data_IF_340600512930
#
_entry.id   IF_340600512930
#
_cell.length_a   1.000
_cell.length_b   1.000
_cell.length_c   1.000
_cell.angle_alpha   90.00
_cell.angle_beta   90.00
_cell.angle_gamma   90.00
#
_symmetry.space_group_name_H-M   'P 1'
#
loop_
_entity.id
_entity.type
_entity.pdbx_description
1 polymer ?
#
# COMPACT_ATOMS: atom_id res chain seq x y z
N UNK A 1 24.21 -5.45 11.62
CA UNK A 1 23.32 -5.41 12.97
C UNK A 1 22.62 -6.26 13.37
N UNK A 2 21.45 -6.84 12.32
CA UNK A 2 20.61 -8.06 12.73
C UNK A 2 21.89 -9.55 12.76
N UNK A 3 22.54 -10.05 12.11
CA UNK A 3 22.92 -11.40 11.84
C UNK A 3 23.92 -11.35 13.02
N UNK A 4 24.73 -9.90 13.34
CA UNK A 4 25.44 -9.92 14.43
C UNK A 4 24.86 -9.94 15.96
N UNK A 5 23.50 -9.67 15.81
CA UNK A 5 22.90 -9.89 17.16
C UNK A 5 22.27 -11.36 17.08
N UNK A 6 22.30 -11.95 16.09
CA UNK A 6 22.11 -13.35 15.81
C UNK A 6 23.20 -14.14 16.03
N UNK A 7 23.92 -13.87 15.72
CA UNK A 7 25.48 -14.90 16.12
C UNK A 7 26.39 -14.26 17.32
N UNK A 8 25.78 -13.27 17.90
CA UNK A 8 26.82 -12.78 19.15
C UNK A 8 25.73 -12.83 20.11
N UNK A 9 24.16 -12.91 20.54
CA UNK A 9 23.75 -12.88 21.35
C UNK A 9 23.69 -14.44 21.89
N UNK A 10 23.47 -14.23 23.61
CA UNK A 10 23.38 -15.77 24.13
C UNK A 10 21.90 -16.45 24.33
N UNK A 11 21.26 -16.05 22.66
CA UNK A 11 19.86 -17.22 22.26
C UNK A 11 20.74 -18.76 22.12
N UNK A 12 19.85 -19.41 22.18
CA UNK A 12 20.09 -21.10 22.33
C UNK A 12 20.83 -21.24 21.00
N UNK A 13 20.70 -20.93 19.59
CA UNK A 13 21.41 -20.64 18.33
C UNK A 13 22.91 -20.44 18.78
N UNK A 14 23.91 -19.72 19.78
CA UNK A 14 24.62 -19.50 19.62
C UNK A 14 26.01 -21.13 19.95
N UNK A 15 25.38 -22.64 20.11
CA UNK A 15 25.64 -23.33 20.24
C UNK A 15 25.31 -24.18 19.08
N UNK A 16 24.55 -23.83 18.30
CA UNK A 16 24.11 -24.77 17.28
C UNK A 16 25.02 -25.12 15.80
N UNK A 17 25.20 -25.61 14.97
CA UNK A 17 26.13 -25.41 14.05
C UNK A 17 24.97 -24.81 12.62
N UNK A 18 23.71 -24.37 13.09
CA UNK A 18 22.93 -24.58 11.76
C UNK A 18 21.45 -23.76 12.55
N UNK A 19 20.77 -22.67 11.97
CA UNK A 19 20.15 -21.34 12.38
C UNK A 19 19.23 -21.38 10.99
N UNK A 20 17.66 -21.63 11.49
CA UNK A 20 16.77 -22.11 10.75
C UNK A 20 16.07 -20.67 10.71
N UNK A 21 15.78 -19.70 9.67
CA UNK A 21 15.50 -18.84 9.13
C UNK A 21 13.90 -19.13 8.97
N UNK A 22 12.89 -18.10 10.06
CA UNK A 22 11.90 -18.52 9.35
C UNK A 22 11.08 -17.10 8.42
N UNK A 23 9.44 -17.30 7.85
CA UNK A 23 8.64 -16.36 7.64
C UNK A 23 9.95 -15.53 6.45
N UNK A 24 11.02 -16.71 5.39
CA UNK A 24 11.73 -15.61 4.03
C UNK A 24 11.51 -17.06 3.63
N UNK A 25 11.56 -16.49 2.12
CA UNK A 25 11.40 -17.63 1.14
C UNK A 25 13.19 -17.88 0.61
N UNK A 26 13.45 -19.06 0.06
CA UNK A 26 15.01 -19.31 0.25
C UNK A 26 15.21 -18.22 -1.10
N UNK A 27 14.70 -18.30 -2.24
CA UNK A 27 15.17 -17.52 -3.39
C UNK A 27 15.41 -16.39 -2.83
N UNK A 28 14.52 -15.62 -2.09
CA UNK A 28 14.83 -14.35 -1.75
C UNK A 28 15.78 -14.26 -0.88
N UNK A 29 15.90 -15.16 0.25
CA UNK A 29 17.29 -15.43 1.22
C UNK A 29 18.57 -15.23 0.26
N UNK A 30 18.36 -16.11 -0.94
CA UNK A 30 19.80 -16.23 -1.43
C UNK A 30 20.44 -15.44 -2.30
N UNK A 31 19.36 -14.43 -2.79
CA UNK A 31 19.48 -12.94 -3.00
C UNK A 31 19.98 -12.17 -2.18
N UNK A 32 19.37 -11.81 -0.82
CA UNK A 32 19.97 -10.69 0.36
C UNK A 32 21.76 -11.23 0.82
N UNK A 33 21.31 -12.72 0.41
CA UNK A 33 22.92 -13.64 0.80
C UNK A 33 23.94 -13.42 -0.18
N UNK A 34 24.19 -12.89 -1.61
CA UNK A 34 24.66 -12.97 -2.04
C UNK A 34 24.87 -11.43 -2.52
N UNK A 35 23.57 -10.21 -2.14
CA UNK A 35 24.02 -8.75 -1.84
C UNK A 35 25.18 -8.61 -0.69
N UNK A 36 24.91 -9.25 -0.16
CA UNK A 36 25.57 -8.91 1.40
C UNK A 36 27.28 -9.36 0.84
N UNK A 37 27.15 -10.63 0.38
CA UNK A 37 28.90 -10.76 -0.02
C UNK A 37 29.57 -9.94 -1.38
N UNK A 38 28.96 -9.86 -2.19
CA UNK A 38 29.30 -8.58 -3.40
C UNK A 38 29.00 -7.34 -4.00
N UNK A 39 28.16 -6.62 -3.06
CA UNK A 39 27.08 -5.56 -2.85
C UNK A 39 26.21 -5.45 -4.01
N UNK A 40 25.98 -6.54 -4.93
CA UNK A 40 25.16 -6.32 -6.07
C UNK A 40 23.69 -7.14 -6.09
N UNK A 41 22.61 -6.87 -6.53
CA UNK A 41 21.63 -7.56 -6.08
C UNK A 41 20.46 -6.88 -7.50
N UNK A 42 20.03 -7.85 -7.66
CA UNK A 42 19.04 -7.93 -9.33
C UNK A 42 17.38 -7.89 -8.52
N UNK A 43 17.09 -6.78 -8.99
CA UNK A 43 15.40 -6.20 -8.93
C UNK A 43 14.62 -6.62 -10.08
N UNK A 44 13.48 -6.85 -9.55
CA UNK A 44 11.94 -7.19 -11.13
C UNK A 44 10.69 -6.97 -10.48
N UNK A 45 10.31 -7.06 -10.91
CA UNK A 45 8.83 -6.42 -10.69
C UNK A 45 8.17 -7.59 -9.60
N UNK A 46 8.51 -8.85 -9.71
CA UNK A 46 8.18 -9.86 -9.13
C UNK A 46 8.56 -10.35 -8.31
N UNK A 47 9.86 -9.88 -7.88
CA UNK A 47 11.28 -10.03 -6.57
C UNK A 47 10.71 -8.65 -5.46
N UNK A 48 10.99 -7.35 -6.17
CA UNK A 48 11.40 -6.25 -5.06
C UNK A 48 10.42 -6.21 -3.73
N UNK A 49 9.01 -6.44 -3.73
CA UNK A 49 8.23 -6.42 -2.95
C UNK A 49 8.62 -7.37 -1.68
N UNK A 50 9.04 -8.44 -1.91
CA UNK A 50 9.80 -9.58 -1.24
C UNK A 50 10.82 -9.31 -0.86
N UNK A 51 11.85 -9.14 -1.59
CA UNK A 51 12.94 -8.45 -1.06
C UNK A 51 13.18 -7.07 0.04
N UNK A 52 11.77 -6.02 -0.46
CA UNK A 52 12.29 -5.10 0.33
C UNK A 52 11.87 -5.67 1.85
N UNK A 53 10.47 -6.41 2.10
CA UNK A 53 10.12 -7.03 3.37
C UNK A 53 11.04 -7.20 4.17
N UNK A 54 11.85 -8.42 3.07
CA UNK A 54 12.88 -9.63 3.73
C UNK A 54 14.66 -8.34 4.53
N UNK A 55 14.54 -7.69 3.44
CA UNK A 55 15.68 -6.32 3.82
C UNK A 55 15.69 -5.42 4.90
N UNK A 56 14.32 -5.39 5.30
CA UNK A 56 13.59 -4.39 6.47
C UNK A 56 13.81 -5.48 7.22
N UNK A 57 13.53 -6.74 7.59
CA UNK A 57 13.96 -7.58 8.91
C UNK A 57 15.11 -7.50 8.81
N UNK A 58 15.64 -8.18 7.75
CA UNK A 58 17.15 -8.13 8.11
C UNK A 58 18.49 -6.84 8.63
N UNK A 59 17.03 -6.01 8.51
CA UNK A 59 18.08 -4.04 8.99
C UNK A 59 19.21 -3.92 7.69
N UNK A 60 18.91 -4.11 6.60
CA UNK A 60 19.47 -3.95 5.27
C UNK A 60 19.14 -2.28 4.77
N UNK A 61 19.03 -1.72 4.88
CA UNK A 61 18.66 -0.29 4.90
C UNK A 61 18.73 0.02 3.37
N UNK A 62 19.87 -0.06 3.07
CA UNK A 62 20.32 0.28 1.80
C UNK A 62 19.53 -0.36 0.36
N UNK A 63 19.16 -1.56 0.56
CA UNK A 63 18.56 -2.29 -0.04
C UNK A 63 16.97 -1.76 0.21
N UNK A 64 16.39 -1.13 1.46
CA UNK A 64 15.03 -0.51 1.54
C UNK A 64 15.16 0.17 1.03
N UNK A 65 16.08 1.39 1.02
CA UNK A 65 15.60 2.42 -0.06
C UNK A 65 15.92 2.63 -1.33
N UNK A 66 16.82 1.61 -1.57
CA UNK A 66 16.94 1.21 -3.17
C UNK A 66 15.83 0.25 -3.99
N UNK A 67 15.04 -0.19 -3.05
CA UNK A 67 13.87 -0.83 -3.24
C UNK A 67 12.35 0.31 -3.62
N UNK A 68 12.70 0.92 -2.48
CA UNK A 68 11.71 1.67 -2.28
C UNK A 68 11.91 3.05 -3.67
N UNK A 69 12.88 3.33 -4.08
CA UNK A 69 13.14 4.21 -4.86
C UNK A 69 12.50 3.16 -6.37
N UNK A 70 12.65 2.31 -6.74
CA UNK A 70 11.97 1.23 -8.05
C UNK A 70 10.96 0.95 -7.98
N UNK A 71 10.35 0.86 -6.69
CA UNK A 71 8.71 1.13 -6.54
C UNK A 71 7.84 2.51 -7.04
N UNK A 72 8.28 3.18 -6.13
CA UNK A 72 8.10 4.44 -6.39
C UNK A 72 8.55 5.09 -8.14
N UNK A 73 8.63 4.33 -8.80
CA UNK A 73 8.97 4.92 -10.18
C UNK A 73 8.24 4.07 -11.09
N UNK A 74 8.03 2.69 -10.32
CA UNK A 74 7.06 1.84 -10.84
C UNK A 74 5.98 1.80 -10.59
N UNK A 75 4.76 3.07 -9.78
CA UNK A 75 3.63 3.00 -9.72
C UNK A 75 2.90 3.23 -10.75
N UNK A 76 1.89 2.14 -10.44
CA UNK A 76 0.89 2.48 -11.82
C UNK A 76 -0.69 1.81 -11.23
N UNK A 77 -2.02 2.19 -11.87
CA UNK A 77 -3.01 1.78 -11.06
C UNK A 77 -3.31 0.30 -10.74
N UNK A 78 -2.50 -0.64 -10.86
CA UNK A 78 -2.71 -1.82 -10.80
C UNK A 78 -1.81 -2.52 -9.57
N UNK A 79 -0.86 -1.48 -8.92
CA UNK A 79 -0.03 -1.78 -8.11
C UNK A 79 0.21 -0.85 -6.86
N UNK A 80 -0.74 0.37 -6.85
CA UNK A 80 -0.23 1.26 -6.25
C UNK A 80 -0.80 0.86 -4.86
N UNK A 81 -1.95 -0.04 -5.09
CA UNK A 81 -2.67 -0.22 -3.51
C UNK A 81 -1.82 -1.13 -2.61
N UNK A 82 -0.96 -2.26 -3.47
CA UNK A 82 -0.05 -2.74 -2.76
C UNK A 82 0.85 -2.52 -2.34
N UNK A 83 1.76 -1.47 -3.01
CA UNK A 83 3.01 -1.02 -2.69
C UNK A 83 2.68 0.60 -1.76
N UNK A 84 1.54 0.79 -2.00
CA UNK A 84 1.18 1.80 -0.39
C UNK A 84 0.80 0.62 0.49
N UNK A 85 0.26 -0.58 0.73
CA UNK A 85 0.23 -1.35 1.97
C UNK A 85 1.42 -1.40 2.55
N UNK A 86 2.60 -2.13 1.88
CA UNK A 86 3.77 -2.18 2.20
C UNK A 86 4.21 -1.03 2.68
N UNK A 87 4.33 -0.14 2.11
CA UNK A 87 4.83 1.07 2.50
C UNK A 87 4.57 1.73 3.86
N UNK A 88 3.35 1.48 4.08
CA UNK A 88 2.53 1.59 5.13
C UNK A 88 2.87 0.68 6.31
N UNK A 89 2.69 -0.48 6.29
CA UNK A 89 3.51 -1.78 7.24
C UNK A 89 5.03 -1.31 7.21
N UNK A 90 5.90 -1.55 6.26
CA UNK A 90 6.95 -1.02 6.80
C UNK A 90 7.85 0.73 7.48
N UNK A 91 6.95 1.42 7.58
CA UNK A 91 6.91 2.30 8.03
C UNK A 91 7.93 3.74 6.65
N UNK A 92 7.84 2.88 5.62
CA UNK A 92 8.27 3.50 3.84
C UNK A 92 7.38 5.17 4.12
N UNK A 93 8.35 5.89 4.78
CA UNK A 93 7.13 7.41 4.43
C UNK A 93 7.69 7.72 3.50
N UNK A 94 8.12 7.80 2.51
CA UNK A 94 8.70 8.40 1.24
C UNK A 94 8.03 7.68 0.11
N UNK A 95 7.95 6.41 0.03
CA UNK A 95 7.78 5.55 -0.96
C UNK A 95 5.10 5.86 -0.57
N UNK A 96 5.19 5.36 0.88
CA UNK A 96 3.84 6.09 0.64
C UNK A 96 3.23 7.21 0.53
N UNK A 97 4.39 8.51 1.03
CA UNK A 97 3.63 9.87 0.56
C UNK A 97 3.38 9.40 -1.12
N UNK A 98 4.75 8.98 -2.04
CA UNK A 98 4.49 8.94 -3.66
C UNK A 98 3.63 8.10 -3.75
N UNK A 99 3.09 6.86 -3.59
CA UNK A 99 1.79 6.57 -3.45
C UNK A 99 0.41 6.92 -3.56
N UNK A 100 0.54 7.72 -2.36
CA UNK A 100 -0.84 8.61 -1.80
C UNK A 100 -1.09 9.34 -2.56
N UNK A 101 -0.23 10.65 -3.34
CA UNK A 101 0.11 11.04 -4.51
C UNK A 101 -0.64 10.46 -5.71
N UNK A 102 0.52 9.37 -6.20
CA UNK A 102 -0.56 8.65 -7.28
C UNK A 102 -2.14 8.42 -7.02
N UNK A 103 -2.56 8.07 -6.42
CA UNK A 103 -3.77 7.42 -5.83
C UNK A 103 -4.72 9.18 -5.65
N UNK A 104 -4.34 10.20 -5.36
CA UNK A 104 -4.76 11.71 -5.64
C UNK A 104 -4.69 12.00 -6.93
N UNK A 105 -3.68 11.91 -8.19
CA UNK A 105 -3.88 12.67 -9.27
C UNK A 105 -4.66 11.42 -10.22
N UNK A 106 -4.45 10.21 -10.06
CA UNK A 106 -5.11 8.98 -10.39
C UNK A 106 -6.47 8.77 -10.48
N UNK A 107 -7.48 8.94 -9.55
CA UNK A 107 -8.18 8.67 -8.59
C UNK A 107 -9.50 8.43 -9.62
N UNK A 108 -9.40 9.42 -10.81
CA UNK A 108 -10.61 9.18 -11.90
C UNK A 108 -10.15 7.65 -12.99
N UNK A 109 -8.94 7.24 -12.65
CA UNK A 109 -9.00 6.34 -13.55
C UNK A 109 -8.39 4.71 -12.74
N UNK A 110 -8.48 5.02 -11.37
CA UNK A 110 -8.66 3.74 -10.29
C UNK A 110 -9.92 3.77 -10.29
N UNK A 111 -11.15 4.59 -10.34
CA UNK A 111 -12.71 4.50 -10.53
C UNK A 111 -12.71 3.56 -11.20
N UNK A 112 -12.37 4.19 -12.81
CA UNK A 112 -13.18 3.44 -13.61
C UNK A 112 -12.94 1.59 -13.96
N UNK A 113 -11.35 1.68 -12.75
CA UNK A 113 -10.58 0.06 -13.10
C UNK A 113 -11.47 -0.68 -12.05
N UNK A 114 -12.18 0.17 -11.26
CA UNK A 114 -13.10 -0.74 -10.06
C UNK A 114 -12.13 -0.69 -8.72
N UNK A 115 -10.74 0.09 -8.84
CA UNK A 115 -10.05 -0.43 -7.84
C UNK A 115 -9.72 0.20 -6.68
N UNK A 116 -11.21 0.74 -6.32
CA UNK A 116 -10.89 2.10 -5.47
C UNK A 116 -11.70 1.07 -4.44
N UNK A 117 -12.60 0.11 -4.47
CA UNK A 117 -12.97 -0.98 -3.46
C UNK A 117 -11.97 -1.83 -2.96
N UNK A 118 -11.22 -1.57 -3.02
CA UNK A 118 -9.50 -2.44 -2.28
C UNK A 118 -9.17 -1.46 -1.81
N UNK A 119 -9.28 0.19 -1.58
CA UNK A 119 -8.60 1.05 -0.25
C UNK A 119 -8.97 0.48 0.87
N UNK A 120 -8.06 0.57 1.84
CA UNK A 120 -8.61 0.51 3.21
C UNK A 120 -9.40 1.96 3.47
N UNK A 121 -10.32 1.64 4.02
CA UNK A 121 -11.60 3.12 5.05
C UNK A 121 -10.87 4.14 5.13
N UNK A 122 -9.35 4.02 5.92
CA UNK A 122 -8.53 5.00 6.29
C UNK A 122 -7.98 6.16 5.37
N UNK A 123 -7.33 5.44 4.04
CA UNK A 123 -7.03 5.83 3.50
C UNK A 123 -8.09 6.40 2.13
N UNK A 124 -9.33 5.66 1.62
CA UNK A 124 -10.25 6.49 1.22
C UNK A 124 -10.63 7.94 1.80
N UNK A 125 -10.69 7.62 2.96
CA UNK A 125 -11.17 8.90 3.60
C UNK A 125 -10.06 10.03 3.28
N UNK A 126 -8.75 9.50 3.71
CA UNK A 126 -7.72 10.61 3.65
C UNK A 126 -8.01 11.42 2.34
N UNK A 127 -7.71 10.32 1.11
CA UNK A 127 -7.93 10.80 -0.06
C UNK A 127 -9.45 11.81 -0.34
N UNK A 128 -10.18 11.17 -0.29
CA UNK A 128 -11.43 11.85 -0.38
C UNK A 128 -11.78 13.22 0.28
N UNK A 129 -10.55 13.04 1.28
CA UNK A 129 -10.93 14.69 2.21
C UNK A 129 -10.21 15.39 1.49
N UNK A 130 -8.61 15.22 0.70
CA UNK A 130 -8.05 16.13 0.45
C UNK A 130 -8.53 16.86 -1.35
N UNK A 131 -8.01 18.50 -0.78
CA UNK A 131 -8.20 19.10 -1.74
C UNK A 131 -7.94 18.99 -3.03
N UNK A 132 -6.66 18.55 -3.35
CA UNK A 132 -6.27 18.03 -4.44
C UNK A 132 -6.57 16.73 -5.16
N UNK A 133 -7.31 16.84 -4.77
CA UNK A 133 -7.99 15.20 -5.63
C UNK A 133 -8.33 15.43 -7.06
N UNK A 134 -8.22 14.83 -7.69
CA UNK A 134 -8.32 15.05 -9.09
C UNK A 134 -9.67 13.98 -9.75
N UNK A 135 -10.82 14.67 -9.70
CA UNK A 135 -12.06 14.23 -10.00
C UNK A 135 -12.52 14.72 -10.93
N UNK A 136 -13.68 14.26 -11.81
CA UNK A 136 -14.08 14.75 -12.67
C UNK A 136 -15.44 15.52 -12.22
N UNK A 137 -16.13 15.22 -11.26
CA UNK A 137 -17.28 15.93 -10.55
C UNK A 137 -17.44 15.31 -9.00
N UNK A 138 -18.14 15.91 -7.97
CA UNK A 138 -18.86 15.72 -6.55
C UNK A 138 -19.27 13.94 -7.03
N UNK A 139 -20.16 14.10 -8.29
CA UNK A 139 -20.71 13.03 -8.33
C UNK A 139 -19.73 11.85 -8.19
N UNK A 140 -18.90 11.88 -9.16
CA UNK A 140 -17.52 10.73 -8.93
C UNK A 140 -17.61 10.25 -7.53
N UNK A 141 -16.69 11.42 -6.56
CA UNK A 141 -16.75 11.02 -5.08
C UNK A 141 -17.83 10.60 -4.84
N UNK A 142 -19.03 10.18 -4.92
CA UNK A 142 -20.06 10.03 -3.93
C UNK A 142 -20.37 8.60 -4.46
N UNK A 143 -20.43 7.99 -6.33
CA UNK A 143 -20.15 7.09 -6.55
C UNK A 143 -19.12 6.38 -6.12
N UNK A 144 -18.13 6.55 -5.95
CA UNK A 144 -16.48 6.27 -5.28
C UNK A 144 -16.68 5.46 -3.98
N UNK A 145 -17.18 6.42 -2.74
CA UNK A 145 -17.61 6.23 -1.64
C UNK A 145 -18.91 4.68 -1.22
N UNK A 146 -20.21 4.90 -2.29
CA UNK A 146 -21.16 3.72 -2.64
C UNK A 146 -20.06 2.68 -3.28
N UNK A 147 -20.09 2.10 -4.18
CA UNK A 147 -18.95 1.39 -4.77
C UNK A 147 -18.15 0.87 -3.76
N UNK A 148 -17.39 1.36 -2.96
CA UNK A 148 -16.56 0.72 -1.75
C UNK A 148 -17.38 0.22 -0.63
N UNK A 149 -18.37 1.15 -0.12
CA UNK A 149 -19.34 1.10 0.83
C UNK A 149 -20.25 -0.61 0.35
N UNK A 150 -20.71 -0.65 -0.93
CA UNK A 150 -21.17 -2.16 -1.38
C UNK A 150 -20.05 -3.34 -1.09
N UNK A 151 -19.05 -3.16 -1.35
CA UNK A 151 -18.16 -3.92 -1.08
C UNK A 151 -17.19 -4.29 0.23
N UNK A 152 -17.53 -3.21 0.95
CA UNK A 152 -16.83 -3.51 2.68
C UNK A 152 -18.48 -3.00 3.32
N UNK A 153 -19.35 -3.79 2.98
CA UNK A 153 -20.76 -3.89 4.18
C UNK A 153 -20.58 -4.11 5.64
N UNK A 154 -19.28 -5.03 5.87
CA UNK A 154 -19.49 -5.34 7.15
C UNK A 154 -18.63 -3.98 7.97
N UNK A 155 -18.13 -3.10 7.33
CA UNK A 155 -17.57 -1.61 7.57
C UNK A 155 -17.76 -0.71 7.78
N UNK A 156 -18.26 0.08 8.90
CA UNK A 156 -18.73 0.86 9.02
C UNK A 156 -18.31 2.38 7.98
N UNK A 157 -19.82 2.82 7.10
CA UNK A 157 -19.28 4.32 6.35
C UNK A 157 -18.99 5.51 6.67
N UNK A 158 -19.05 5.22 8.18
CA UNK A 158 -18.88 6.83 9.19
C UNK A 158 -17.68 7.66 8.57
N UNK A 159 -18.02 9.13 8.48
CA UNK A 159 -17.54 10.18 7.85
C UNK A 159 -17.55 9.98 6.81
N UNK A 160 -17.89 8.92 6.03
CA UNK A 160 -16.89 8.79 4.10
C UNK A 160 -18.09 10.00 3.49
N UNK A 161 -19.18 10.09 4.45
CA UNK A 161 -20.61 10.82 3.37
C UNK A 161 -20.17 12.68 3.70
N UNK A 162 -19.42 12.67 4.89
CA UNK A 162 -19.43 13.90 5.57
C UNK A 162 -18.78 14.84 4.68
N UNK A 163 -17.48 13.97 3.85
CA UNK A 163 -16.58 15.02 2.90
C UNK A 163 -17.11 15.15 1.60
N UNK A 164 -18.43 14.59 1.00
CA UNK A 164 -19.17 14.80 0.02
C UNK A 164 -19.74 15.95 0.28
N UNK A 165 -19.59 16.52 -0.70
CA UNK A 165 -20.11 18.25 -0.82
C UNK A 165 -21.41 18.30 -1.91
N UNK A 166 -22.22 17.69 -0.66
CA UNK A 166 -23.90 17.40 -1.54
C UNK A 166 -24.25 18.71 -2.52
N UNK A 167 -23.69 19.83 -1.54
CA UNK A 167 -24.25 21.05 -2.45
C UNK A 167 -24.01 21.48 -4.19
N UNK A 168 -22.75 20.41 -4.30
CA UNK A 168 -22.53 20.06 -5.79
C UNK A 168 -23.07 18.88 -6.94
N UNK A 169 -24.06 18.40 -6.47
CA UNK A 169 -25.04 17.20 -6.74
C UNK A 169 -26.39 17.26 -7.08
N UNK A 170 -26.78 17.27 -7.94
CA UNK A 170 -28.12 17.10 -8.38
C UNK A 170 -28.85 16.22 -7.94
N UNK A 171 -29.98 17.24 -7.29
CA UNK A 171 -31.53 16.34 -6.40
C UNK A 171 -31.33 15.40 -6.83
N UNK A 172 -31.63 14.60 -8.35
CA UNK A 172 -32.21 13.33 -8.55
C UNK A 172 -31.33 12.52 -8.26
N UNK A 173 -29.84 12.74 -8.35
CA UNK A 173 -28.66 12.06 -8.19
C UNK A 173 -28.82 11.59 -6.56
N UNK A 174 -29.24 12.27 -5.74
CA UNK A 174 -28.89 12.30 -4.69
C UNK A 174 -30.17 11.18 -3.83
N UNK A 175 -30.94 11.27 -4.56
CA UNK A 175 -32.19 10.94 -4.59
C UNK A 175 -32.23 9.24 -4.79
N UNK A 176 -31.83 8.73 -6.14
CA UNK A 176 -31.32 7.84 -6.77
C UNK A 176 -30.49 7.00 -5.82
N UNK A 177 -29.33 7.56 -4.53
CA UNK A 177 -28.37 6.72 -4.25
C UNK A 177 -28.71 6.67 -2.81
N UNK A 178 -29.95 7.60 -2.35
CA UNK A 178 -30.87 7.22 -1.04
C UNK A 178 -31.29 6.56 -1.01
N UNK A 179 -31.99 5.75 -2.03
CA UNK A 179 -33.12 4.64 -2.53
C UNK A 179 -31.69 3.75 -2.21
N UNK A 180 -30.88 3.55 -2.92
CA UNK A 180 -29.44 2.15 -2.90
C UNK A 180 -29.14 2.02 -1.42
N UNK A 181 -29.29 2.74 -0.76
CA UNK A 181 -28.25 3.02 0.90
C UNK A 181 -29.74 2.12 1.67
N UNK A 182 -31.01 2.52 0.99
CA UNK A 182 -31.88 2.44 2.18
C UNK A 182 -32.44 1.04 2.30
N UNK A 183 -32.21 -0.14 1.09
CA UNK A 183 -32.44 -1.35 1.08
C UNK A 183 -30.97 -2.10 1.49
#
# INVERSE_FOLDING_TARGET
PYFQALLTHTFKENKLDSIELRDIDSDIFSLLLNYIYSGKIELDDNNVEDILVASDMFQLNEIVQFCCHYLSIGLNEKNVIDVWRIANELQCIELKNDAEHYLLTHFRSLFQLDMIKLLPKDLLLKIISNDDLVVDNEQQVLESILVWYMNNLEQSSDHLFDNVRFQYISKEHQNLILQQIGN
#
